data_IF_433607552783
#
_entry.id   IF_433607552783
#
_cell.length_a   1.000
_cell.length_b   1.000
_cell.length_c   1.000
_cell.angle_alpha   90.00
_cell.angle_beta   90.00
_cell.angle_gamma   90.00
#
_symmetry.space_group_name_H-M   'P 1'
#
loop_
_entity.id
_entity.type
_entity.pdbx_description
1 polymer ?
#
# COMPACT_ATOMS: atom_id res chain seq x y z
N UNK A 1 -10.68 -19.25 -38.54
CA UNK A 1 -11.34 -19.17 -36.82
C UNK A 1 -10.51 -18.52 -35.98
N UNK A 2 -11.39 -17.42 -35.29
CA UNK A 2 -10.52 -16.06 -34.77
C UNK A 2 -10.79 -16.77 -33.01
N UNK A 3 -8.95 -16.62 -32.93
CA UNK A 3 -8.73 -16.85 -30.99
C UNK A 3 -9.18 -15.64 -30.66
N UNK A 4 -10.29 -15.57 -30.27
CA UNK A 4 -10.82 -14.76 -29.18
C UNK A 4 -9.89 -14.66 -27.85
N UNK A 5 -8.76 -13.72 -27.78
CA UNK A 5 -8.01 -12.86 -26.69
C UNK A 5 -9.24 -13.13 -24.84
N UNK A 6 -9.10 -13.94 -24.38
CA UNK A 6 -9.01 -14.50 -22.94
C UNK A 6 -9.03 -13.03 -22.23
N UNK A 7 -9.55 -11.84 -22.43
CA UNK A 7 -9.39 -11.03 -21.25
C UNK A 7 -9.74 -11.49 -19.89
N UNK A 8 -8.54 -11.74 -19.03
CA UNK A 8 -8.56 -12.47 -17.60
C UNK A 8 -8.43 -11.12 -17.38
N UNK A 9 -9.99 -10.59 -16.71
CA UNK A 9 -10.35 -10.01 -15.93
C UNK A 9 -9.58 -10.29 -14.31
N UNK A 10 -8.61 -9.86 -13.78
CA UNK A 10 -8.23 -10.03 -12.71
C UNK A 10 -8.84 -10.00 -11.32
N UNK A 11 -10.02 -10.88 -10.39
CA UNK A 11 -11.09 -10.34 -9.73
C UNK A 11 -10.10 -9.71 -8.38
N UNK A 12 -10.22 -8.88 -7.52
CA UNK A 12 -9.42 -8.22 -6.46
C UNK A 12 -9.30 -8.91 -5.37
N UNK A 13 -9.36 -10.28 -5.37
CA UNK A 13 -8.83 -11.37 -4.62
C UNK A 13 -7.43 -11.61 -4.82
N UNK A 14 -6.77 -11.05 -5.79
CA UNK A 14 -5.08 -11.84 -5.95
C UNK A 14 -4.10 -10.83 -5.99
N UNK A 15 -4.74 -9.21 -5.48
CA UNK A 15 -3.66 -8.09 -5.48
C UNK A 15 -2.86 -8.21 -3.55
N UNK A 16 -1.46 -8.37 -4.25
CA UNK A 16 -0.66 -7.82 -3.27
C UNK A 16 -1.03 -6.65 -1.74
N UNK A 17 -1.00 -6.93 -1.01
CA UNK A 17 -1.29 -5.49 -0.09
C UNK A 17 -0.15 -5.53 0.87
N UNK A 18 0.23 -4.24 0.98
CA UNK A 18 1.73 -3.84 2.02
C UNK A 18 1.32 -2.49 3.02
N UNK A 19 1.40 -3.23 4.54
CA UNK A 19 1.49 -2.42 5.43
C UNK A 19 2.53 -1.68 5.44
N UNK A 20 2.12 -0.21 5.91
CA UNK A 20 3.41 0.79 6.41
C UNK A 20 2.35 1.77 7.27
N UNK A 21 3.37 2.52 7.67
CA UNK A 21 2.76 3.74 8.39
C UNK A 21 3.52 5.02 7.90
N UNK A 22 2.89 6.07 8.34
CA UNK A 22 3.34 7.89 7.54
C UNK A 22 3.63 8.33 9.14
N UNK A 23 4.27 9.17 9.36
CA UNK A 23 4.10 10.23 10.28
C UNK A 23 3.57 10.98 10.00
N UNK A 24 2.87 11.43 8.67
CA UNK A 24 1.66 12.07 9.34
C UNK A 24 0.50 11.98 9.05
N UNK A 25 0.22 10.69 9.17
CA UNK A 25 -0.58 9.95 9.76
C UNK A 25 -1.28 9.30 10.94
N UNK A 26 -1.23 10.19 11.91
CA UNK A 26 -1.49 9.62 13.45
C UNK A 26 -3.22 10.17 13.97
N UNK A 27 -3.09 9.77 15.07
CA UNK A 27 -4.64 9.59 15.37
C UNK A 27 -4.44 10.56 16.27
N UNK A 28 -5.56 11.67 16.05
CA UNK A 28 -5.88 13.29 16.86
C UNK A 28 -5.42 12.85 18.50
N UNK A 29 -6.40 11.94 18.88
CA UNK A 29 -5.99 11.91 20.34
C UNK A 29 -5.03 11.60 20.94
N UNK A 30 -4.55 10.52 20.74
CA UNK A 30 -3.59 9.79 21.23
C UNK A 30 -1.85 10.04 20.50
N UNK A 31 -2.15 10.15 19.36
CA UNK A 31 -0.83 10.70 18.71
C UNK A 31 -0.38 9.59 18.27
N UNK A 32 -0.98 8.55 17.69
CA UNK A 32 -0.58 7.01 17.77
C UNK A 32 -0.33 6.99 16.09
N UNK A 33 0.41 6.52 15.55
CA UNK A 33 0.74 6.20 14.37
C UNK A 33 -0.43 5.07 13.51
N UNK A 34 -1.64 5.36 12.39
CA UNK A 34 -2.22 4.91 12.37
C UNK A 34 -1.63 3.80 11.07
N UNK A 35 -2.31 2.85 11.08
CA UNK A 35 -1.37 1.49 9.69
C UNK A 35 -2.40 1.88 8.45
N UNK A 36 -1.45 2.03 7.69
CA UNK A 36 -1.76 2.55 6.16
C UNK A 36 -1.78 1.09 5.65
N UNK A 37 -2.57 0.55 4.74
CA UNK A 37 -2.40 -0.55 3.88
C UNK A 37 -2.44 -0.01 1.95
N UNK A 38 -1.68 -0.07 1.35
CA UNK A 38 -1.08 -0.18 -0.20
C UNK A 38 -1.95 -1.42 -0.79
N UNK A 39 -2.48 -1.31 -1.78
CA UNK A 39 -2.98 -2.41 -2.92
C UNK A 39 -2.15 -2.47 -3.53
N UNK A 40 -1.56 -3.75 -4.56
CA UNK A 40 -0.93 -3.38 -5.92
C UNK A 40 -2.00 -3.13 -6.87
N UNK A 41 -0.97 -1.98 -7.71
CA UNK A 41 -1.90 -1.95 -8.71
C UNK A 41 -2.88 -0.56 -8.52
N UNK A 42 -2.85 -0.29 -7.60
CA UNK A 42 -4.11 0.78 -6.84
C UNK A 42 -3.61 1.73 -6.80
N UNK A 43 -4.24 2.65 -7.10
CA UNK A 43 -3.64 4.54 -6.38
C UNK A 43 -4.08 4.74 -5.30
N UNK A 44 -2.80 5.40 -4.65
CA UNK A 44 -3.30 5.77 -3.00
C UNK A 44 -3.52 4.38 -1.59
N UNK A 45 -4.01 4.79 -0.94
CA UNK A 45 -3.94 4.01 0.69
C UNK A 45 -4.91 4.32 1.26
N UNK A 46 -5.62 2.93 2.40
CA UNK A 46 -6.19 2.68 2.67
C UNK A 46 -5.96 3.12 4.39
N UNK A 47 -6.47 3.87 5.27
CA UNK A 47 -6.57 3.87 6.58
C UNK A 47 -7.27 3.00 7.32
N UNK A 48 -6.34 2.32 8.23
CA UNK A 48 -7.02 1.19 9.28
C UNK A 48 -7.75 1.88 10.73
N UNK A 49 -8.51 1.43 11.71
CA UNK A 49 -8.83 1.32 12.52
C UNK A 49 -7.73 0.86 13.62
N UNK A 50 -6.02 0.43 13.06
CA UNK A 50 -5.42 -0.27 13.90
C UNK A 50 -4.27 1.04 14.34
N UNK A 51 -3.59 1.10 15.58
CA UNK A 51 -2.32 1.83 15.89
C UNK A 51 -1.54 0.83 16.36
N UNK A 52 0.14 1.93 15.80
CA UNK A 52 1.14 0.53 16.05
C UNK A 52 1.99 1.68 16.95
N UNK A 53 1.49 2.55 17.96
CA UNK A 53 2.10 3.29 18.91
C UNK A 53 2.80 4.70 18.21
N UNK A 54 3.41 5.46 19.35
CA UNK A 54 3.84 6.65 18.76
C UNK A 54 4.93 6.48 17.87
N UNK A 55 5.93 6.00 18.01
CA UNK A 55 7.45 5.96 17.59
C UNK A 55 7.45 4.88 16.21
N UNK A 56 7.74 5.76 15.14
CA UNK A 56 7.90 5.45 14.09
C UNK A 56 8.84 4.35 13.53
N UNK A 57 9.93 4.01 14.26
CA UNK A 57 10.54 2.83 13.68
C UNK A 57 10.48 1.32 14.02
N UNK A 58 9.66 1.88 15.34
CA UNK A 58 8.71 0.68 16.12
C UNK A 58 7.69 -0.04 15.10
N UNK A 59 6.78 1.15 14.74
CA UNK A 59 5.90 0.84 14.05
C UNK A 59 6.33 0.38 12.48
N UNK A 60 7.30 0.93 12.20
CA UNK A 60 7.59 0.25 11.10
C UNK A 60 8.67 -0.91 10.83
N UNK A 61 8.87 -1.42 11.91
CA UNK A 61 9.13 -3.06 12.14
C UNK A 61 8.36 -3.14 12.69
N UNK A 62 6.83 -3.53 13.06
CA UNK A 62 5.96 -3.97 13.42
C UNK A 62 5.33 -4.35 11.41
N UNK A 63 5.68 -3.08 10.81
CA UNK A 63 4.94 -3.31 9.91
C UNK A 63 5.78 -3.86 8.41
N UNK A 64 7.03 -4.38 8.59
CA UNK A 64 7.96 -5.31 8.52
C UNK A 64 7.62 -6.77 8.69
N UNK A 65 7.34 -6.75 10.14
CA UNK A 65 7.08 -8.21 10.42
C UNK A 65 5.40 -8.78 9.37
N UNK A 66 4.64 -7.84 9.75
CA UNK A 66 2.98 -8.72 8.88
C UNK A 66 3.19 -8.27 7.71
N UNK A 67 4.23 -8.04 7.15
CA UNK A 67 4.51 -8.07 5.58
C UNK A 67 4.94 -9.64 5.36
N UNK A 68 6.38 -9.74 5.80
CA UNK A 68 6.99 -10.98 6.22
C UNK A 68 5.63 -12.08 6.28
N UNK A 69 5.39 -12.01 7.44
CA UNK A 69 3.99 -12.87 7.86
C UNK A 69 2.97 -13.10 6.36
N UNK A 70 3.17 -12.69 5.15
CA UNK A 70 2.23 -12.57 4.42
C UNK A 70 2.75 -12.64 2.88
N UNK A 71 4.48 -13.35 2.97
CA UNK A 71 5.36 -13.35 2.16
C UNK A 71 5.49 -12.40 0.93
N UNK A 72 5.70 -11.06 1.77
CA UNK A 72 5.95 -10.03 1.01
C UNK A 72 7.42 -8.88 1.31
N UNK A 73 8.29 -9.51 0.64
CA UNK A 73 10.13 -8.85 1.57
C UNK A 73 9.73 -7.36 1.33
N UNK A 74 10.27 -6.55 2.24
CA UNK A 74 10.37 -5.26 2.27
C UNK A 74 11.04 -4.24 0.95
N UNK A 75 11.65 -5.10 -0.17
CA UNK A 75 11.54 -4.89 -1.10
C UNK A 75 10.20 -4.47 -1.90
N UNK A 76 9.56 -5.63 -2.03
CA UNK A 76 8.08 -5.82 -2.14
C UNK A 76 7.70 -4.70 -1.78
N UNK A 77 7.52 -4.75 -0.27
CA UNK A 77 6.27 -3.47 0.16
C UNK A 77 6.66 -2.30 -0.06
N UNK A 78 7.76 -1.73 -0.26
CA UNK A 78 8.21 -0.23 -0.58
C UNK A 78 8.02 -0.59 -1.99
N UNK A 79 8.13 -1.50 -2.76
CA UNK A 79 7.68 -1.20 -4.71
C UNK A 79 5.93 -0.75 -4.46
N UNK A 80 5.12 -1.95 -3.38
CA UNK A 80 3.45 -1.65 -3.66
C UNK A 80 3.48 -0.27 -3.06
N UNK A 81 3.85 0.44 -2.11
CA UNK A 81 3.51 1.34 -1.57
C UNK A 81 4.22 2.60 -2.47
N UNK A 82 5.09 2.68 -2.98
CA UNK A 82 5.61 4.01 -3.94
C UNK A 82 4.34 3.77 -4.85
N UNK A 83 4.80 2.66 -5.94
CA UNK A 83 3.61 2.24 -6.86
C UNK A 83 2.29 3.28 -6.65
N UNK A 84 1.45 3.28 -5.29
CA UNK A 84 0.62 3.73 -4.90
C UNK A 84 0.85 5.04 -4.60
N UNK A 85 1.38 5.84 -4.66
CA UNK A 85 1.98 6.69 -4.02
C UNK A 85 2.20 7.75 -4.96
N UNK A 86 2.22 7.49 -6.27
CA UNK A 86 2.54 7.98 -7.69
C UNK A 86 1.00 8.84 -8.17
N UNK A 87 0.59 10.06 -7.22
CA UNK A 87 -0.34 10.75 -7.86
C UNK A 87 0.60 11.21 -9.86
N UNK A 88 -0.28 10.59 -10.64
CA UNK A 88 -0.18 11.70 -11.94
C UNK A 88 1.05 11.98 -12.99
N UNK A 89 1.84 10.96 -13.28
CA UNK A 89 2.53 10.61 -14.77
C UNK A 89 1.56 11.18 -15.87
N UNK A 90 0.37 11.55 -15.66
CA UNK A 90 -0.27 11.85 -16.52
C UNK A 90 0.13 13.04 -17.59
N UNK A 91 1.19 12.52 -18.33
CA UNK A 91 2.03 13.64 -19.34
C UNK A 91 0.59 14.29 -19.99
N UNK A 92 0.70 15.79 -19.46
CA UNK A 92 -0.59 17.02 -19.61
C UNK A 92 -0.11 16.84 -21.38
N UNK A 93 -1.21 16.57 -21.95
CA UNK A 93 -0.82 17.07 -23.43
C UNK A 93 -0.86 18.83 -23.35
N UNK A 94 0.65 19.32 -23.84
CA UNK A 94 0.31 21.12 -24.31
C UNK A 94 -0.35 20.99 -25.31
N UNK A 95 -1.58 21.49 -25.37
CA UNK A 95 -2.55 22.57 -26.28
C UNK A 95 -1.21 23.87 -26.77
#
# INVERSE_FOLDING_TARGET
MEIKKLTIQTTDKDKRKAYFVMESQRDLNNNELIVCIAVEGETGYYKTDWRWGENIDEAEAIARGKNELMGISSEESCKIVLSSMRKGAVETPRF
#
